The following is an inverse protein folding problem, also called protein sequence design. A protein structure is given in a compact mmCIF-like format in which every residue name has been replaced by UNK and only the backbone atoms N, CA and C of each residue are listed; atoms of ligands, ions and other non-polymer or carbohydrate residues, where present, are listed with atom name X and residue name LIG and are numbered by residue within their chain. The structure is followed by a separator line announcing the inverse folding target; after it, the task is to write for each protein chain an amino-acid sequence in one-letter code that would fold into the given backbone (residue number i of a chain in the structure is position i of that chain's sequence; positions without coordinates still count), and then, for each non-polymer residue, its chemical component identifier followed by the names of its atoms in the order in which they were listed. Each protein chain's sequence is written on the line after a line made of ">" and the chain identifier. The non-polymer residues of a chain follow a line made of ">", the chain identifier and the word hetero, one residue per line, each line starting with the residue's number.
data_IF_217582389089
#
_entry.id   IF_217582389089
#
_cell.length_a   1.000
_cell.length_b   1.000
_cell.length_c   1.000
_cell.angle_alpha   90.00
_cell.angle_beta   90.00
_cell.angle_gamma   90.00
#
_symmetry.space_group_name_H-M   'P 1'
#
loop_
_entity.id
_entity.type
_entity.pdbx_description
1 polymer ?
#
# COMPACT_ATOMS: atom_id res chain seq x y z
N UNK A 1 -1.63 -3.22 6.96
CA UNK A 1 0.03 -3.45 5.68
C UNK A 1 0.22 -2.16 5.11
N UNK A 2 1.66 -2.22 5.43
CA UNK A 2 2.21 -0.38 4.10
C UNK A 2 2.58 -1.14 3.43
N UNK A 3 2.28 -0.59 1.91
CA UNK A 3 2.31 -0.74 0.65
C UNK A 3 3.17 0.03 -0.29
N UNK A 4 4.25 -0.32 -0.97
CA UNK A 4 4.83 0.77 -1.79
C UNK A 4 4.24 0.79 -3.08
N UNK A 5 3.66 1.37 -3.71
CA UNK A 5 3.00 1.78 -4.81
C UNK A 5 3.80 2.81 -5.93
N UNK A 6 3.47 3.19 -7.37
CA UNK A 6 4.07 3.85 -8.15
C UNK A 6 4.04 5.28 -8.20
N UNK A 7 2.56 5.32 -6.95
CA UNK A 7 2.25 6.69 -6.06
C UNK A 7 2.49 7.24 -5.51
N UNK A 8 3.85 6.61 -4.91
CA UNK A 8 4.36 6.60 -3.56
C UNK A 8 3.93 5.15 -2.43
N UNK A 9 4.48 5.28 -0.78
CA UNK A 9 4.12 4.86 -0.54
C UNK A 9 2.81 5.23 0.30
N UNK A 10 2.16 3.99 0.98
CA UNK A 10 0.26 4.08 1.83
C UNK A 10 0.38 3.04 2.01
N UNK A 11 -1.13 3.45 3.40
CA UNK A 11 -1.79 1.95 3.96
C UNK A 11 -2.21 0.70 2.57
N UNK A 12 -2.42 -0.39 3.06
CA UNK A 12 -3.37 -1.14 2.23
C UNK A 12 -4.79 -0.73 2.18
N UNK A 13 -5.14 -0.40 2.50
CA UNK A 13 -6.29 0.59 2.89
C UNK A 13 -6.66 1.45 1.60
N UNK A 14 -5.74 2.54 1.71
CA UNK A 14 -5.91 3.81 0.45
C UNK A 14 -5.63 3.19 -0.75
N UNK A 15 -4.48 1.76 -1.28
CA UNK A 15 -4.02 1.37 -2.20
C UNK A 15 -5.48 0.93 -2.83
N UNK A 16 -5.63 -0.31 -1.84
CA UNK A 16 -7.02 -0.82 -2.76
C UNK A 16 -8.38 0.30 -2.84
N UNK A 17 -8.67 1.44 -2.10
CA UNK A 17 -9.56 2.30 -2.86
C UNK A 17 -8.84 3.13 -3.80
N UNK A 18 -7.40 3.44 -4.16
CA UNK A 18 -6.86 4.24 -5.53
C UNK A 18 -6.83 3.13 -6.54
N UNK A 19 -7.21 1.54 -5.81
CA UNK A 19 -6.99 1.07 -7.35
C UNK A 19 -5.92 0.34 -7.86
N UNK A 20 -4.75 0.50 -7.19
CA UNK A 20 -3.18 0.37 -7.26
C UNK A 20 -2.47 -0.58 -7.00
N UNK A 21 -2.19 -1.91 -7.02
CA UNK A 21 -1.62 -2.63 -6.33
C UNK A 21 0.17 -2.27 -5.86
N UNK A 22 1.07 -3.22 -5.69
CA UNK A 22 2.43 -2.67 -4.95
C UNK A 22 3.22 -3.98 -4.09
N UNK A 23 4.30 -3.78 -3.85
CA UNK A 23 4.88 -4.65 -2.70
C UNK A 23 4.68 -4.31 -1.31
N UNK A 24 4.27 -5.35 -0.20
CA UNK A 24 3.85 -5.56 0.82
C UNK A 24 5.66 -4.89 1.44
N UNK A 25 5.56 -3.88 2.30
CA UNK A 25 6.68 -3.45 2.91
C UNK A 25 7.38 -3.84 4.69
N UNK A 26 5.89 -3.91 5.33
CA UNK A 26 5.78 -4.76 6.75
C UNK A 26 4.06 -4.41 7.30
N UNK A 27 3.69 -5.21 7.69
CA UNK A 27 2.86 -5.07 9.06
C UNK A 27 2.90 -4.40 10.11
N UNK A 28 2.02 -3.72 10.48
CA UNK A 28 2.53 -2.83 11.92
C UNK A 28 0.85 -3.86 12.75
N UNK A 29 1.19 -3.84 13.57
CA UNK A 29 -0.17 -4.14 14.87
C UNK A 29 -0.46 -3.26 15.24
#
# INVERSE_FOLDING_TARGET
>A
AIVSTPKGVMTDRKARASHVGGEVLCFVA
#
